data_IF_198560081244
#
_entry.id   IF_198560081244
#
_cell.length_a   1.000
_cell.length_b   1.000
_cell.length_c   1.000
_cell.angle_alpha   90.00
_cell.angle_beta   90.00
_cell.angle_gamma   90.00
#
_symmetry.space_group_name_H-M   'P 1'
#
loop_
_entity.id
_entity.type
_entity.pdbx_description
1 polymer ?
#
# COMPACT_ATOMS: atom_id res chain seq x y z
N UNK A 1 2.02 16.58 1.83
CA UNK A 1 1.94 15.91 -0.08
C UNK A 1 0.43 15.27 0.57
N UNK A 2 -0.29 14.92 -0.91
CA UNK A 2 -1.58 14.39 -0.83
C UNK A 2 -1.65 13.37 -1.48
N UNK A 3 -0.64 12.54 -1.76
CA UNK A 3 -0.63 11.72 -2.52
C UNK A 3 0.19 10.41 -1.51
N UNK A 4 -0.50 9.62 -1.34
CA UNK A 4 -0.12 7.98 -0.22
C UNK A 4 -0.52 6.84 -1.07
N UNK A 5 0.92 6.59 -1.29
CA UNK A 5 0.23 5.13 -1.86
C UNK A 5 0.96 4.23 -0.52
N UNK A 6 -0.14 3.11 -0.65
CA UNK A 6 0.17 1.44 0.28
C UNK A 6 0.27 0.34 -0.30
N UNK A 7 0.56 -0.51 0.27
CA UNK A 7 0.82 -1.43 0.03
C UNK A 7 0.90 -2.59 1.66
N UNK A 8 -0.27 -3.72 0.82
CA UNK A 8 -0.30 -4.35 2.21
C UNK A 8 0.20 -5.85 1.95
N UNK A 9 0.74 -6.23 3.09
CA UNK A 9 0.77 -8.00 3.15
C UNK A 9 -0.33 -8.67 3.98
N UNK A 10 -1.26 -9.77 3.07
CA UNK A 10 -2.18 -10.35 3.71
C UNK A 10 -2.52 -11.97 3.25
N UNK A 11 -3.04 -12.17 4.66
CA UNK A 11 -3.49 -14.03 4.83
C UNK A 11 -4.81 -14.36 3.79
N UNK A 12 -4.73 -13.69 2.61
CA UNK A 12 -6.00 -13.61 1.83
C UNK A 12 -6.10 -12.58 1.00
N UNK A 13 -7.13 -13.19 -0.14
CA UNK A 13 -7.17 -11.99 -0.93
C UNK A 13 -8.84 -11.23 -0.99
N UNK A 14 -9.68 -11.58 -0.34
CA UNK A 14 -11.04 -11.48 0.01
C UNK A 14 -10.73 -9.92 0.51
N UNK A 15 -12.02 -9.00 0.37
CA UNK A 15 -12.60 -7.87 1.46
C UNK A 15 -11.65 -7.80 2.45
N UNK A 16 -11.97 -8.82 3.29
CA UNK A 16 -11.80 -9.11 4.57
C UNK A 16 -10.93 -10.10 5.30
N UNK A 17 -9.65 -10.14 4.28
CA UNK A 17 -8.72 -10.75 4.22
C UNK A 17 -7.81 -10.07 5.59
N UNK A 18 -6.91 -11.23 6.48
CA UNK A 18 -6.37 -10.48 7.66
C UNK A 18 -5.03 -9.24 6.79
N UNK A 19 -4.97 -8.23 7.37
CA UNK A 19 -3.61 -7.66 7.13
C UNK A 19 -2.37 -8.27 8.19
N UNK A 20 -1.50 -8.79 7.36
CA UNK A 20 0.04 -8.97 8.63
C UNK A 20 1.01 -8.08 8.38
N UNK A 21 0.96 -6.84 7.61
CA UNK A 21 1.90 -5.99 7.56
C UNK A 21 1.51 -4.56 7.02
N UNK A 22 1.15 -3.56 6.83
CA UNK A 22 1.11 -2.48 6.19
C UNK A 22 2.17 -1.37 5.73
N UNK A 23 2.85 -0.85 4.67
CA UNK A 23 3.41 0.23 4.36
C UNK A 23 2.99 1.20 4.04
N UNK A 24 3.19 2.39 3.92
CA UNK A 24 2.77 3.45 3.40
C UNK A 24 3.94 4.54 3.11
N UNK A 25 3.48 5.38 2.08
CA UNK A 25 4.50 6.46 1.41
C UNK A 25 3.73 7.63 0.96
N UNK A 26 4.00 9.07 1.18
CA UNK A 26 3.57 10.01 0.74
C UNK A 26 4.94 10.10 -0.42
N UNK A 27 4.12 10.64 -1.36
CA UNK A 27 4.95 11.17 -2.74
C UNK A 27 4.27 12.09 -3.33
N UNK A 28 4.54 12.86 -4.30
CA UNK A 28 4.84 13.97 -5.22
C UNK A 28 4.77 12.82 -6.60
N UNK A 29 3.70 13.07 -7.25
CA UNK A 29 3.45 12.23 -9.05
C UNK A 29 3.84 12.85 -9.44
N UNK A 30 3.84 14.34 -9.60
CA UNK A 30 4.96 15.24 -10.76
C UNK A 30 6.37 15.21 -10.66
N UNK A 31 6.74 15.38 -9.16
CA UNK A 31 7.99 15.57 -8.71
C UNK A 31 9.13 14.28 -8.97
N UNK A 32 8.20 13.47 -8.52
CA UNK A 32 9.04 11.92 -7.96
C UNK A 32 9.69 11.94 -6.61
N UNK A 33 9.22 13.18 -5.82
CA UNK A 33 9.65 13.17 -4.13
C UNK A 33 9.15 12.44 -3.42
N UNK A 34 9.45 11.67 -2.65
CA UNK A 34 9.14 10.74 -1.78
C UNK A 34 9.35 11.69 -0.49
N UNK A 35 8.08 11.19 0.35
CA UNK A 35 8.11 12.18 1.13
C UNK A 35 7.87 11.21 2.84
N UNK A 36 7.38 11.39 3.87
CA UNK A 36 6.90 10.29 5.00
C UNK A 36 6.55 8.73 4.99
N UNK A 37 7.12 7.97 5.32
CA UNK A 37 7.26 6.37 5.61
C UNK A 37 6.38 6.24 6.90
N UNK A 38 5.61 5.08 6.44
CA UNK A 38 5.10 4.13 7.91
C UNK A 38 4.92 3.21 7.51
N UNK A 39 5.40 1.94 8.88
CA UNK A 39 5.62 0.83 8.59
C UNK A 39 5.22 -0.24 9.99
N UNK A 40 4.72 -0.98 9.89
CA UNK A 40 4.17 -1.93 11.15
C UNK A 40 4.22 -3.03 10.84
N UNK A 41 4.57 -4.25 11.19
CA UNK A 41 3.69 -5.49 11.14
C UNK A 41 2.38 -5.23 11.89
N UNK A 42 1.85 -6.48 11.72
CA UNK A 42 0.25 -7.03 12.16
C UNK A 42 0.01 -8.06 12.72
N UNK A 43 -0.33 -8.14 13.75
CA UNK A 43 -0.61 -9.60 14.78
C UNK A 43 -1.84 -9.97 13.60
N UNK A 44 -1.52 -11.36 13.68
CA UNK A 44 -2.53 -12.42 12.60
C UNK A 44 -3.67 -12.24 13.29
N UNK A 45 -3.03 -13.04 14.12
CA UNK A 45 -4.49 -13.47 15.69
C UNK A 45 -5.30 -11.77 16.01
N UNK A 46 -4.88 -10.90 16.19
CA UNK A 46 -5.52 -9.75 16.66
C UNK A 46 -6.59 -9.42 15.42
N UNK A 47 -6.18 -9.43 14.56
CA UNK A 47 -6.78 -9.16 12.80
C UNK A 47 -7.85 -10.76 12.69
N UNK A 48 -7.96 -11.46 13.07
CA UNK A 48 -8.44 -12.53 12.84
C UNK A 48 -9.44 -12.44 14.08
N UNK A 49 -9.19 -12.29 15.30
CA UNK A 49 -10.38 -11.60 16.45
C UNK A 49 -11.15 -10.21 15.78
N UNK A 50 -10.87 -9.75 14.86
CA UNK A 50 -11.87 -8.69 14.75
C UNK A 50 -12.61 -9.35 13.25
N UNK A 51 -12.60 -10.37 13.47
CA UNK A 51 -13.63 -11.07 12.09
C UNK A 51 -12.66 -11.30 10.69
N UNK A 52 -11.55 -10.78 10.37
CA UNK A 52 -11.08 -11.27 8.90
C UNK A 52 -10.46 -12.49 9.09
N UNK A 53 -10.56 -12.90 7.45
CA UNK A 53 -10.84 -14.46 7.29
C UNK A 53 -9.68 -14.86 6.24
N UNK A 54 -8.78 -15.97 6.27
CA UNK A 54 -7.07 -15.88 5.92
C UNK A 54 -8.16 -16.94 4.56
N UNK A 55 -7.32 -16.67 3.94
CA UNK A 55 -7.33 -17.84 2.83
C UNK A 55 -6.21 -18.59 2.85
N UNK A 56 -6.48 -20.38 2.22
CA UNK A 56 -5.85 -21.47 2.61
C UNK A 56 -4.89 -21.36 1.42
N UNK A 57 -5.39 -20.83 0.25
CA UNK A 57 -3.88 -20.42 -1.00
C UNK A 57 -3.24 -19.62 -0.42
N UNK A 58 -3.41 -18.41 0.17
CA UNK A 58 -2.62 -17.11 0.47
C UNK A 58 -1.67 -18.04 1.78
N UNK A 59 -2.12 -18.88 2.47
CA UNK A 59 -1.24 -19.33 3.44
C UNK A 59 -0.33 -20.19 3.21
N UNK A 60 -0.74 -21.45 1.90
CA UNK A 60 0.07 -22.02 1.33
C UNK A 60 1.44 -21.69 0.30
N UNK A 61 0.81 -19.87 -0.38
CA UNK A 61 1.78 -19.77 -0.97
C UNK A 61 2.87 -18.78 -0.10
N UNK A 62 2.46 -18.16 1.36
CA UNK A 62 3.31 -17.76 2.48
C UNK A 62 4.38 -18.87 2.58
N UNK A 63 3.76 -19.81 2.94
CA UNK A 63 4.88 -20.92 3.05
C UNK A 63 6.07 -21.15 2.16
N UNK A 64 5.88 -20.67 0.66
CA UNK A 64 6.70 -21.09 0.25
C UNK A 64 7.93 -20.23 -0.28
N UNK A 65 7.34 -18.78 0.43
CA UNK A 65 8.01 -17.29 0.27
C UNK A 65 9.60 -18.08 0.84
N UNK A 66 10.56 -17.12 0.49
CA UNK A 66 11.62 -16.58 1.09
C UNK A 66 11.72 -16.60 3.03
N UNK A 67 12.65 -17.62 3.77
CA UNK A 67 12.64 -17.00 4.99
C UNK A 67 12.72 -15.84 5.76
N UNK A 68 13.48 -14.73 4.76
CA UNK A 68 13.35 -13.49 4.59
C UNK A 68 11.77 -12.56 4.72
N UNK A 69 11.26 -13.10 4.11
CA UNK A 69 10.00 -12.68 3.55
C UNK A 69 8.80 -13.25 4.66
N UNK A 70 8.96 -14.36 5.23
CA UNK A 70 8.13 -15.01 6.16
C UNK A 70 8.10 -14.07 7.55
N UNK A 71 9.66 -14.13 7.70
CA UNK A 71 9.58 -13.80 9.05
C UNK A 71 9.84 -12.16 9.55
N UNK A 72 9.60 -11.41 7.96
CA UNK A 72 9.02 -10.06 8.26
C UNK A 72 7.29 -9.77 8.75
N UNK A 73 6.41 -10.48 8.38
CA UNK A 73 5.27 -10.90 8.94
C UNK A 73 5.35 -12.04 10.33
N UNK A 74 6.43 -12.40 10.63
CA UNK A 74 6.00 -13.55 11.83
C UNK A 74 6.87 -12.90 12.51
N UNK A 75 6.72 -11.43 13.31
CA UNK A 75 7.11 -10.87 14.32
C UNK A 75 6.51 -11.08 16.25
N UNK A 76 7.56 -11.00 16.91
CA UNK A 76 6.87 -11.55 18.14
C UNK A 76 6.18 -10.41 18.37
N UNK A 77 6.74 -9.07 18.51
CA UNK A 77 5.84 -7.97 18.76
C UNK A 77 5.02 -7.04 17.95
N UNK A 78 4.61 -7.64 16.74
CA UNK A 78 3.79 -7.55 15.70
C UNK A 78 2.51 -6.72 16.22
N UNK A 79 2.12 -5.36 16.37
CA UNK A 79 0.89 -4.55 16.59
C UNK A 79 -0.17 -5.16 16.44
N UNK A 80 -1.07 -4.86 17.59
CA UNK A 80 -2.48 -5.06 17.17
C UNK A 80 -3.44 -4.68 16.20
N UNK A 81 -4.16 -4.96 15.12
CA UNK A 81 -4.69 -4.31 14.17
C UNK A 81 -5.39 -3.21 14.48
N UNK A 82 -6.19 -2.81 15.81
CA UNK A 82 -6.29 -1.61 16.22
C UNK A 82 -5.94 -0.50 16.06
N UNK A 83 -4.29 -0.91 17.17
CA UNK A 83 -2.86 -0.13 16.98
C UNK A 83 -2.59 1.02 15.83
N UNK A 84 -2.36 -0.31 14.99
CA UNK A 84 -1.91 -0.44 13.92
C UNK A 84 -3.19 0.73 13.03
N UNK A 85 -4.37 0.57 12.74
CA UNK A 85 -4.92 1.50 12.12
C UNK A 85 -5.33 2.68 12.66
N UNK A 86 -5.19 2.55 14.13
CA UNK A 86 -4.96 3.80 14.43
C UNK A 86 -3.51 4.90 14.35
N UNK A 87 -2.73 4.36 14.83
CA UNK A 87 -1.36 4.89 14.02
C UNK A 87 -0.99 5.51 13.05
N UNK A 88 -1.85 4.51 11.79
CA UNK A 88 -1.40 4.87 10.33
C UNK A 88 -2.45 5.74 10.27
N UNK A 89 -3.74 6.22 10.85
CA UNK A 89 -4.64 7.39 10.86
C UNK A 89 -4.02 8.83 11.42
N UNK A 90 -2.95 8.37 12.47
CA UNK A 90 -2.08 9.73 13.35
C UNK A 90 -1.29 10.08 11.82
N UNK A 91 -0.54 9.13 11.66
CA UNK A 91 0.26 9.35 10.67
C UNK A 91 -0.11 10.09 9.44
N UNK A 92 -1.75 9.91 9.10
CA UNK A 92 -1.81 10.33 7.55
C UNK A 92 -2.57 11.62 8.48
N UNK A 93 -2.99 12.07 8.86
CA UNK A 93 -3.54 13.62 9.88
C UNK A 93 -2.42 14.13 9.91
N UNK A 94 -1.01 13.69 10.53
CA UNK A 94 0.23 14.52 10.30
C UNK A 94 0.46 15.04 9.24
N UNK A 95 0.80 14.16 8.45
CA UNK A 95 1.75 14.56 7.52
C UNK A 95 0.59 14.93 5.88
N UNK A 96 -0.42 14.63 5.64
CA UNK A 96 -1.66 14.80 4.55
C UNK A 96 -1.13 16.47 4.64
N UNK A 97 -1.15 16.99 3.56
CA UNK A 97 -1.74 18.41 3.53
C UNK A 97 -3.00 18.96 3.71
N UNK A 98 -3.92 18.09 2.94
CA UNK A 98 -5.27 18.34 3.45
C UNK A 98 -5.51 16.78 3.26
N UNK A 99 -5.80 15.85 4.13
CA UNK A 99 -6.83 14.61 4.51
C UNK A 99 -7.87 14.66 3.67
N UNK A 100 -9.05 15.75 3.21
CA UNK A 100 -10.18 15.66 2.77
C UNK A 100 -10.15 15.44 1.17
N UNK A 101 -9.01 15.58 0.25
CA UNK A 101 -8.23 15.49 -0.72
C UNK A 101 -6.80 14.73 -1.57
N UNK A 102 -6.39 13.78 0.02
CA UNK A 102 -5.59 12.66 0.05
C UNK A 102 -6.26 11.64 -1.38
N UNK A 103 -5.26 11.17 -2.88
CA UNK A 103 -5.22 10.32 -2.79
C UNK A 103 -4.67 9.05 -2.44
N UNK A 104 -5.25 7.89 -2.36
CA UNK A 104 -4.47 6.62 -1.81
C UNK A 104 -4.50 5.58 -2.54
N UNK A 105 -3.46 5.57 -3.39
CA UNK A 105 -3.02 4.44 -4.01
C UNK A 105 -2.77 2.80 -3.82
N UNK A 106 -3.14 1.98 -4.94
CA UNK A 106 -3.12 1.21 -4.32
C UNK A 106 -2.45 0.08 -5.59
N UNK A 107 -1.80 -0.83 -5.44
CA UNK A 107 -1.23 -1.81 -6.81
C UNK A 107 -2.33 -2.84 -6.89
N UNK A 108 -3.16 -2.41 -7.21
CA UNK A 108 -4.68 -2.77 -7.21
C UNK A 108 -5.96 -2.11 -5.89
N UNK A 109 -6.43 -1.04 -6.59
CA UNK A 109 -7.37 -0.54 -5.26
C UNK A 109 -8.65 -1.30 -5.28
N UNK A 110 -8.81 -2.55 -5.62
CA UNK A 110 -9.97 -3.03 -4.86
C UNK A 110 -9.54 -4.41 -4.51
N UNK A 111 -7.90 -4.22 -3.70
CA UNK A 111 -7.57 -5.07 -3.46
C UNK A 111 -6.88 -4.17 -1.84
N UNK A 112 -5.85 -3.77 -1.90
CA UNK A 112 -5.22 -2.79 -0.90
C UNK A 112 -5.95 -1.79 -0.11
N UNK A 113 -6.78 -1.13 -0.82
CA UNK A 113 -7.72 0.17 -0.10
C UNK A 113 -8.94 -0.61 0.10
N UNK A 114 -9.29 -1.45 -0.56
CA UNK A 114 -10.55 -2.28 -0.12
C UNK A 114 -10.61 -3.03 1.36
N UNK A 115 -9.28 -3.94 1.22
CA UNK A 115 -8.97 -4.53 2.52
C UNK A 115 -8.59 -3.84 3.57
N UNK A 116 -7.96 -2.73 3.49
CA UNK A 116 -7.44 -1.60 5.05
C UNK A 116 -8.96 -0.79 4.75
N UNK A 117 -9.71 -0.43 3.96
CA UNK A 117 -11.14 -0.29 4.80
C UNK A 117 -11.95 -0.67 5.28
N UNK A 118 -11.99 -2.31 4.88
CA UNK A 118 -12.65 -3.16 5.79
C UNK A 118 -12.06 -3.28 6.61
N UNK A 119 -10.66 -3.65 7.09
CA UNK A 119 -9.91 -3.47 8.61
C UNK A 119 -10.53 -2.26 9.59
N UNK A 120 -10.11 -1.36 8.77
CA UNK A 120 -11.65 0.04 9.77
C UNK A 120 -12.59 -0.28 10.13
N UNK A 121 -13.50 -0.61 8.60
CA UNK A 121 -15.00 -0.90 9.36
C UNK A 121 -14.94 -2.27 10.89
N UNK A 122 -14.34 -2.92 10.57
CA UNK A 122 -13.89 -4.23 11.69
C UNK A 122 -13.66 -3.79 12.94
N UNK A 123 -12.62 -2.99 12.82
CA UNK A 123 -12.09 -2.63 14.02
C UNK A 123 -12.73 -1.20 14.79
N UNK A 124 -13.97 -0.70 14.08
CA UNK A 124 -14.84 0.04 14.30
C UNK A 124 -14.74 1.68 14.28
N UNK A 125 -13.23 1.93 13.46
CA UNK A 125 -12.60 2.94 13.22
C UNK A 125 -13.08 3.69 12.11
N UNK A 126 -13.40 5.08 11.95
CA UNK A 126 -13.13 5.79 10.89
C UNK A 126 -12.06 5.95 9.89
N UNK A 127 -12.47 5.35 8.59
CA UNK A 127 -11.13 5.95 7.56
C UNK A 127 -11.14 6.97 7.18
N UNK A 128 -9.23 7.34 7.64
CA UNK A 128 -9.07 8.63 7.16
C UNK A 128 -9.29 9.30 5.96
N UNK A 129 -9.78 8.79 5.06
CA UNK A 129 -9.77 9.23 3.70
C UNK A 129 -11.37 8.81 2.92
N UNK A 130 -11.89 9.47 1.72
CA UNK A 130 -13.18 8.82 1.54
C UNK A 130 -12.55 8.14 0.11
N UNK A 131 -13.83 7.01 -0.45
CA UNK A 131 -13.51 6.33 -1.35
C UNK A 131 -13.50 6.39 -2.29
N UNK A 132 -14.21 7.58 -2.84
CA UNK A 132 -14.02 8.14 -4.06
C UNK A 132 -12.14 8.58 -4.61
N UNK A 133 -11.05 9.11 -3.38
CA UNK A 133 -9.73 9.09 -3.61
C UNK A 133 -9.19 7.97 -3.92
N UNK A 134 -9.79 6.55 -3.63
CA UNK A 134 -8.87 5.92 -3.98
C UNK A 134 -8.44 5.50 -5.64
N UNK A 135 -7.08 5.26 -5.70
CA UNK A 135 -5.95 5.58 -7.01
C UNK A 135 -5.72 3.79 -7.33
N UNK A 136 -5.63 3.79 -8.69
CA UNK A 136 -5.19 2.25 -9.03
C UNK A 136 -4.13 2.64 -10.12
N UNK A 137 -2.87 2.08 -9.19
CA UNK A 137 -2.07 1.80 -9.86
C UNK A 137 -1.27 0.85 -10.97
N UNK A 138 -2.70 -0.20 -11.18
CA UNK A 138 -2.24 -1.16 -12.24
C UNK A 138 -2.88 -0.30 -13.73
N UNK A 139 -3.72 0.46 -13.28
CA UNK A 139 -4.26 1.83 -14.69
C UNK A 139 -3.33 2.38 -14.88
N UNK A 140 -2.62 3.03 -13.87
CA UNK A 140 -1.32 3.86 -14.60
C UNK A 140 -0.11 3.20 -15.21
N UNK A 141 -0.06 1.95 -14.75
CA UNK A 141 0.96 0.77 -15.62
C UNK A 141 0.15 0.86 -16.72
N UNK A 142 -0.86 0.50 -17.01
CA UNK A 142 -1.36 0.43 -18.66
C UNK A 142 -1.09 1.23 -19.18
N UNK A 143 -1.34 2.90 -18.78
CA UNK A 143 -1.20 4.19 -19.26
C UNK A 143 0.39 4.58 -19.94
N UNK A 144 1.02 3.90 -18.35
CA UNK A 144 2.61 3.80 -18.94
C UNK A 144 2.95 3.21 -20.45
N UNK A 145 2.67 1.78 -20.29
CA UNK A 145 2.82 0.79 -21.05
C UNK A 145 2.51 0.97 -22.69
N UNK A 146 1.42 1.84 -22.88
CA UNK A 146 0.64 2.90 -23.87
C UNK A 146 2.07 4.20 -24.27
N UNK A 147 2.79 4.12 -24.17
CA UNK A 147 3.81 5.13 -24.25
C UNK A 147 4.90 4.66 -23.41
N UNK A 148 5.50 3.59 -24.05
CA UNK A 148 6.56 2.47 -24.25
C UNK A 148 7.42 2.61 -22.62
N UNK A 149 6.56 2.65 -21.70
CA UNK A 149 7.59 2.63 -20.62
C UNK A 149 6.82 1.01 -19.47
N UNK A 150 7.29 0.46 -19.57
CA UNK A 150 7.08 -0.51 -18.36
C UNK A 150 7.74 -0.81 -17.32
N UNK A 151 7.00 -0.41 -16.21
CA UNK A 151 7.68 -0.95 -14.94
C UNK A 151 8.90 -1.80 -14.59
N UNK A 152 7.93 -3.20 -14.76
CA UNK A 152 9.12 -4.71 -14.87
C UNK A 152 10.37 -4.18 -15.71
N UNK A 153 10.38 -3.67 -16.34
CA UNK A 153 12.03 -3.45 -17.79
C UNK A 153 12.29 -2.49 -17.23
N UNK A 154 11.94 -0.98 -16.86
CA UNK A 154 12.38 -0.24 -17.31
C UNK A 154 13.21 0.17 -15.55
N UNK A 155 12.35 -0.59 -14.37
CA UNK A 155 12.59 0.01 -13.28
C UNK A 155 12.50 -1.18 -12.83
N UNK A 156 13.45 -2.12 -12.87
CA UNK A 156 12.91 -3.29 -12.24
C UNK A 156 13.36 -3.11 -10.19
N UNK A 157 12.38 -3.92 -9.62
CA UNK A 157 12.54 -3.83 -8.44
C UNK A 157 14.36 -4.49 -8.06
N UNK A 158 14.68 -3.74 -6.81
CA UNK A 158 15.96 -3.67 -6.26
C UNK A 158 15.49 -3.81 -4.44
N UNK A 159 15.68 -5.08 -3.95
CA UNK A 159 15.36 -5.52 -2.53
C UNK A 159 14.64 -6.39 -2.01
N UNK A 160 14.40 -6.66 -0.94
CA UNK A 160 13.16 -7.53 -0.46
C UNK A 160 11.90 -7.86 -0.86
N UNK A 161 11.49 -8.64 -1.66
CA UNK A 161 10.30 -8.49 -2.35
C UNK A 161 9.65 -9.22 -1.34
N UNK A 162 8.27 -8.73 -1.17
CA UNK A 162 7.35 -8.62 -0.17
C UNK A 162 7.19 -8.34 1.30
N UNK A 163 8.00 -6.94 1.18
CA UNK A 163 7.95 -5.91 2.42
C UNK A 163 7.44 -4.97 1.98
N UNK A 164 6.19 -4.37 2.30
CA UNK A 164 4.78 -3.65 2.48
C UNK A 164 5.61 -2.41 1.97
N UNK A 165 6.92 -1.56 2.86
CA UNK A 165 6.85 -0.66 2.55
C UNK A 165 8.17 -0.18 1.38
N UNK A 166 8.49 -1.42 1.23
CA UNK A 166 9.78 -1.25 0.16
C UNK A 166 9.13 -1.47 -1.57
N UNK A 167 7.63 -2.29 -1.12
CA UNK A 167 7.14 -2.32 -2.19
C UNK A 167 6.66 -0.80 -2.78
N UNK A 168 5.63 -0.51 -1.57
CA UNK A 168 4.88 0.99 -1.75
C UNK A 168 6.16 1.85 -1.99
N UNK A 169 7.57 2.00 -1.25
CA UNK A 169 8.61 3.17 -2.34
C UNK A 169 8.21 2.88 -3.88
N UNK A 170 8.47 1.72 -4.01
CA UNK A 170 8.61 1.13 -5.52
C UNK A 170 7.72 1.51 -6.66
N UNK A 171 6.74 1.84 -6.14
CA UNK A 171 5.30 1.46 -6.39
C UNK A 171 5.31 3.27 -6.70
N UNK A 172 5.64 3.61 -6.12
CA UNK A 172 5.54 5.45 -5.78
C UNK A 172 6.03 5.81 -6.88
N UNK A 173 7.75 5.27 -6.77
CA UNK A 173 8.63 5.76 -8.18
C UNK A 173 8.09 5.40 -9.63
N UNK A 174 7.73 4.13 -9.88
CA UNK A 174 7.36 3.94 -11.13
C UNK A 174 5.84 5.18 -11.52
N UNK A 175 5.01 4.79 -10.01
CA UNK A 175 4.06 5.67 -10.92
C UNK A 175 3.96 7.36 -11.00
N UNK A 176 5.01 7.91 -10.44
CA UNK A 176 6.09 9.21 -10.55
C UNK A 176 6.24 9.23 -12.06
N UNK A 177 7.25 8.32 -12.26
CA UNK A 177 8.03 8.31 -13.51
C UNK A 177 6.63 7.74 -14.94
N UNK A 178 5.91 7.40 -14.45
CA UNK A 178 5.07 7.45 -16.02
C UNK A 178 3.82 8.62 -15.65
N UNK A 179 3.91 9.30 -14.62
CA UNK A 179 3.24 10.46 -14.51
C UNK A 179 3.63 11.42 -15.17
N UNK A 180 4.70 11.70 -15.23
CA UNK A 180 6.08 12.66 -15.74
C UNK A 180 6.03 12.75 -17.38
N UNK A 181 5.81 11.29 -17.93
CA UNK A 181 5.83 10.87 -19.23
C UNK A 181 4.51 11.19 -20.06
N UNK A 182 3.20 10.93 -18.90
CA UNK A 182 2.12 11.52 -20.14
C UNK A 182 2.12 12.82 -19.69
N UNK A 183 2.18 13.20 -18.56
CA UNK A 183 1.57 14.91 -18.59
C UNK A 183 3.61 15.64 -18.07
N UNK A 184 3.99 15.74 -19.37
CA UNK A 184 5.18 16.52 -19.35
C UNK A 184 4.95 17.97 -18.95
N UNK A 185 6.08 18.13 -18.41
CA UNK A 185 6.09 19.57 -17.74
C UNK A 185 5.92 20.93 -19.28
N UNK A 186 5.49 21.51 -19.13
CA UNK A 186 5.74 22.84 -20.52
C UNK A 186 7.00 23.33 -20.21
N UNK A 187 8.44 22.93 -19.78
CA UNK A 187 9.61 23.57 -19.34
C UNK A 187 10.34 22.73 -20.77
N UNK A 188 10.02 21.52 -21.15
CA UNK A 188 10.61 20.60 -21.94
C UNK A 188 10.54 20.41 -23.65
N UNK A 189 10.08 22.00 -23.95
CA UNK A 189 9.83 22.64 -25.64
C UNK A 189 10.94 23.15 -26.33
#
# INVERSE_FOLDING_TARGET
MNDLMIDLESMGKKPNAPIVSIGAIFFNPHTGELGQEFYTAVSLESAMDQGAVPDGDTILWWLKQSPEARSAICVDDAMPITDALSELSHFIHRHADNPKYMKVWGNGATFDNVILRGAYERAGHICPWAFWNDHDVRTIVTLGRSVGFDPKRDMPFIGDVHNALADARHQAKYVSAIWRKLLPTTSDK
#
